data_IF_116246298288
#
_entry.id   IF_116246298288
#
_cell.length_a   1.000
_cell.length_b   1.000
_cell.length_c   1.000
_cell.angle_alpha   90.00
_cell.angle_beta   90.00
_cell.angle_gamma   90.00
#
_symmetry.space_group_name_H-M   'P 1'
#
loop_
_entity.id
_entity.type
_entity.pdbx_description
1 polymer ?
#
# COMPACT_ATOMS: atom_id res chain seq x y z
N UNK A 1 25.37 11.57 26.75
CA UNK A 1 25.19 11.20 25.41
C UNK A 1 25.58 9.41 25.65
N UNK A 2 26.60 9.02 26.36
CA UNK A 2 26.25 7.62 26.80
C UNK A 2 24.99 6.22 27.03
N UNK A 3 24.25 7.32 27.74
CA UNK A 3 23.01 6.50 27.84
C UNK A 3 21.73 6.66 26.63
N UNK A 4 21.84 7.71 25.43
CA UNK A 4 21.47 7.25 24.28
C UNK A 4 22.18 6.34 23.16
N UNK A 5 23.27 6.18 23.46
CA UNK A 5 23.61 4.84 22.90
C UNK A 5 23.50 3.99 23.52
N UNK A 6 23.14 3.54 25.38
CA UNK A 6 23.16 2.49 25.51
C UNK A 6 21.44 2.02 25.25
N UNK A 7 20.82 2.76 24.71
CA UNK A 7 18.57 3.05 24.30
C UNK A 7 19.07 2.53 22.98
N UNK A 8 19.93 3.30 22.24
CA UNK A 8 19.54 3.69 20.74
C UNK A 8 20.30 3.16 19.95
N UNK A 9 21.64 2.31 20.37
CA UNK A 9 22.41 2.07 19.40
C UNK A 9 23.37 3.19 18.83
N UNK A 10 23.66 2.84 17.23
CA UNK A 10 24.26 3.71 16.39
C UNK A 10 22.78 5.37 15.87
N UNK A 11 21.71 5.13 16.40
CA UNK A 11 20.35 6.04 16.23
C UNK A 11 20.88 6.74 16.86
N UNK A 12 21.66 6.76 17.87
CA UNK A 12 21.84 7.80 18.86
C UNK A 12 22.37 8.97 18.40
N UNK A 13 23.50 8.76 17.19
CA UNK A 13 24.58 9.75 17.08
C UNK A 13 23.28 10.30 15.91
N UNK A 14 22.86 10.42 15.20
CA UNK A 14 21.26 11.02 14.42
C UNK A 14 20.77 11.99 15.71
N UNK A 15 20.36 11.56 17.23
CA UNK A 15 19.20 12.51 17.63
C UNK A 15 20.44 13.58 18.67
N UNK A 16 22.21 13.45 18.83
CA UNK A 16 22.24 13.71 19.44
C UNK A 16 22.88 15.10 18.10
N UNK A 17 22.95 14.49 16.88
CA UNK A 17 23.54 15.60 16.19
C UNK A 17 22.00 16.59 16.04
N UNK A 18 20.96 16.01 15.78
CA UNK A 18 19.56 16.95 15.46
C UNK A 18 19.27 17.61 16.68
N UNK A 19 19.30 17.22 18.11
CA UNK A 19 19.82 18.21 19.15
C UNK A 19 20.67 19.25 19.41
N UNK A 20 21.71 19.16 18.70
CA UNK A 20 22.86 20.63 19.06
C UNK A 20 22.74 21.06 17.63
N UNK A 21 21.37 21.01 16.80
CA UNK A 21 21.13 21.47 15.29
C UNK A 21 22.47 20.98 14.39
N UNK A 22 22.82 20.60 14.22
CA UNK A 22 23.92 19.50 13.09
C UNK A 22 23.08 18.94 12.03
N UNK A 23 23.42 19.50 11.01
CA UNK A 23 22.29 18.22 9.50
C UNK A 23 23.39 18.71 8.76
N UNK A 24 24.09 17.48 8.33
CA UNK A 24 24.70 17.03 7.71
C UNK A 24 24.02 17.48 5.63
N UNK A 25 22.58 16.16 5.87
CA UNK A 25 21.64 16.45 4.72
C UNK A 25 21.15 17.46 4.10
N UNK A 26 21.72 18.08 3.05
CA UNK A 26 20.88 19.32 2.38
C UNK A 26 20.06 19.07 1.69
N UNK A 27 18.86 19.58 1.30
CA UNK A 27 17.64 19.91 0.54
C UNK A 27 18.44 19.32 -0.89
N UNK A 28 19.40 19.89 -1.18
CA UNK A 28 20.08 18.97 -2.76
C UNK A 28 20.20 17.56 -2.47
N UNK A 29 21.22 17.43 -1.44
CA UNK A 29 21.21 15.59 -1.22
C UNK A 29 19.94 14.76 -1.24
N UNK A 30 18.64 15.51 -0.89
CA UNK A 30 17.22 14.74 -0.43
C UNK A 30 16.82 14.49 -2.02
N UNK A 31 17.02 15.67 -2.78
CA UNK A 31 16.61 15.64 -4.41
C UNK A 31 17.19 14.78 -5.05
N UNK A 32 18.52 14.87 -5.04
CA UNK A 32 19.56 14.26 -5.44
C UNK A 32 19.36 12.44 -5.41
N UNK A 33 18.80 12.05 -4.21
CA UNK A 33 18.62 9.96 -3.77
C UNK A 33 18.08 10.07 -4.82
N UNK A 34 18.72 9.17 -5.09
CA UNK A 34 17.67 7.74 -6.24
C UNK A 34 17.75 6.52 -5.02
N UNK A 35 16.70 5.83 -4.57
CA UNK A 35 16.41 4.72 -3.98
C UNK A 35 16.77 3.59 -5.08
N UNK A 36 17.79 2.45 -4.56
CA UNK A 36 18.45 0.96 -4.84
C UNK A 36 16.41 0.44 -5.56
N UNK A 37 16.00 0.50 -4.80
CA UNK A 37 14.78 -0.07 -4.90
C UNK A 37 13.37 0.78 -4.98
N UNK A 38 12.67 0.45 -5.46
CA UNK A 38 11.25 1.37 -6.04
C UNK A 38 10.21 0.38 -5.25
N UNK A 39 9.22 1.06 -4.22
CA UNK A 39 8.10 0.36 -3.95
C UNK A 39 7.56 1.56 -3.69
N UNK A 40 5.85 1.48 -4.04
CA UNK A 40 4.68 2.02 -3.19
C UNK A 40 3.64 1.01 -2.11
N UNK A 41 3.23 2.24 -1.63
CA UNK A 41 2.56 1.29 -0.49
C UNK A 41 1.54 1.82 0.26
N UNK A 42 1.25 1.64 0.86
CA UNK A 42 -0.18 2.35 2.30
C UNK A 42 -0.13 1.77 2.94
N UNK A 43 -0.56 2.03 3.88
CA UNK A 43 -1.16 1.63 5.15
C UNK A 43 -2.34 2.13 6.11
N UNK A 44 -3.14 2.20 7.01
CA UNK A 44 -4.03 1.87 7.83
C UNK A 44 -4.23 1.23 8.96
N UNK A 45 -4.43 1.80 9.88
CA UNK A 45 -4.79 2.07 11.10
C UNK A 45 -6.47 2.07 10.66
N UNK A 46 -7.20 1.11 11.57
CA UNK A 46 -8.74 0.71 11.54
C UNK A 46 -9.13 1.56 12.73
N UNK A 47 -10.21 2.03 12.63
CA UNK A 47 -11.08 3.01 13.71
C UNK A 47 -11.70 2.17 14.68
N UNK A 48 -11.85 0.88 14.49
CA UNK A 48 -12.44 -0.25 14.71
C UNK A 48 -11.38 -1.87 15.03
N UNK A 49 -11.70 -2.79 15.71
CA UNK A 49 -10.81 -4.13 15.26
C UNK A 49 -12.12 -4.33 14.20
N UNK A 50 -11.77 -5.28 12.81
CA UNK A 50 -12.24 -5.85 11.70
C UNK A 50 -12.25 -7.27 12.39
N UNK A 51 -13.05 -7.83 11.72
CA UNK A 51 -13.01 -9.51 11.54
C UNK A 51 -12.01 -9.67 10.32
N UNK A 52 -11.83 -11.04 9.50
CA UNK A 52 -10.98 -11.23 8.63
C UNK A 52 -11.69 -11.13 7.64
N UNK A 53 -13.31 -11.28 7.39
CA UNK A 53 -13.70 -10.97 6.00
C UNK A 53 -13.71 -8.55 5.89
N UNK A 54 -13.91 -8.46 7.06
CA UNK A 54 -13.51 -7.25 7.06
C UNK A 54 -12.06 -6.73 6.77
N UNK A 55 -10.95 -7.08 6.56
CA UNK A 55 -9.64 -7.01 6.71
C UNK A 55 -9.52 -7.39 5.34
N UNK A 56 -9.96 -8.38 4.43
CA UNK A 56 -9.45 -8.83 3.56
C UNK A 56 -10.36 -7.98 2.69
N UNK A 57 -11.60 -7.34 2.38
CA UNK A 57 -11.98 -6.45 2.04
C UNK A 57 -11.34 -4.81 2.18
N UNK A 58 -10.34 -4.55 3.30
CA UNK A 58 -9.71 -3.59 3.11
C UNK A 58 -8.60 -4.09 2.52
N UNK A 59 -7.89 -4.76 2.85
CA UNK A 59 -6.79 -5.33 1.64
C UNK A 59 -7.09 -5.15 -0.03
N UNK A 60 -8.19 -5.33 0.17
CA UNK A 60 -8.70 -5.25 -1.60
C UNK A 60 -8.61 -3.93 -2.06
N UNK A 61 -9.45 -2.99 -1.33
CA UNK A 61 -9.65 -1.68 -1.42
C UNK A 61 -8.56 -0.94 -1.54
N UNK A 62 -7.49 -1.45 -0.53
CA UNK A 62 -5.87 -0.75 -0.87
C UNK A 62 -4.59 -1.17 -1.99
N UNK A 63 -5.05 -2.42 -2.60
CA UNK A 63 -4.59 -3.22 -3.77
C UNK A 63 -5.03 -2.42 -5.02
N UNK A 64 -6.67 -1.83 -4.79
CA UNK A 64 -7.24 -1.44 -5.82
C UNK A 64 -6.36 0.37 -6.16
N UNK A 65 -6.90 0.80 -4.67
CA UNK A 65 -5.79 2.10 -5.24
C UNK A 65 -4.56 2.22 -5.05
N UNK A 66 -3.83 1.38 -4.76
CA UNK A 66 -2.43 1.44 -5.08
C UNK A 66 -1.85 0.95 -6.70
N UNK A 67 -3.09 0.17 -7.26
CA UNK A 67 -3.24 -0.22 -8.30
C UNK A 67 -3.67 1.10 -9.87
N UNK A 68 -4.43 1.91 -9.18
CA UNK A 68 -4.59 3.16 -9.69
C UNK A 68 -2.90 3.96 -9.95
N UNK A 69 -2.57 4.05 -8.74
CA UNK A 69 -1.35 4.46 -8.51
C UNK A 69 -0.33 4.24 -9.38
N UNK A 70 -0.29 3.06 -9.93
CA UNK A 70 0.26 2.44 -10.67
C UNK A 70 0.49 2.94 -12.37
N UNK A 71 -0.72 3.08 -12.64
CA UNK A 71 -1.27 3.22 -13.61
C UNK A 71 -0.79 4.82 -14.06
N UNK A 72 -1.72 5.37 -13.18
CA UNK A 72 -1.48 6.81 -12.78
C UNK A 72 0.52 7.26 -13.25
N UNK A 73 1.46 7.04 -12.43
CA UNK A 73 2.77 7.07 -12.78
C UNK A 73 3.63 5.97 -13.72
N UNK A 74 2.55 5.28 -14.50
CA UNK A 74 3.21 4.42 -15.58
C UNK A 74 3.90 3.59 -15.29
N UNK A 75 3.71 2.69 -14.11
CA UNK A 75 4.48 1.75 -13.11
C UNK A 75 3.91 0.01 -13.14
N UNK A 76 4.48 -0.82 -12.94
CA UNK A 76 4.09 -1.94 -12.84
C UNK A 76 4.75 -2.79 -12.08
N UNK A 77 4.64 -3.51 -11.47
CA UNK A 77 5.08 -4.75 -10.36
C UNK A 77 5.05 -5.94 -10.63
N UNK A 78 5.56 -6.61 -9.92
CA UNK A 78 5.57 -8.44 -9.66
C UNK A 78 5.66 -8.94 -8.47
N UNK A 79 5.86 -8.16 -7.43
CA UNK A 79 5.95 -8.41 -5.52
C UNK A 79 4.64 -7.59 -4.88
N UNK A 80 4.37 -8.26 -3.71
CA UNK A 80 3.42 -7.96 -2.94
C UNK A 80 4.02 -8.36 -1.79
N UNK A 81 4.14 -7.01 -0.64
CA UNK A 81 4.15 -7.53 0.82
C UNK A 81 2.86 -7.06 1.35
N UNK A 82 2.15 -8.25 2.21
CA UNK A 82 1.28 -7.67 2.98
C UNK A 82 1.67 -7.60 4.49
N UNK A 83 1.75 -6.58 5.76
CA UNK A 83 1.39 -7.19 7.15
C UNK A 83 0.51 -6.18 7.43
N UNK A 84 -0.22 -7.38 8.38
CA UNK A 84 -1.35 -7.08 9.12
C UNK A 84 -1.38 -7.06 10.81
N UNK A 85 -1.59 -6.03 11.48
CA UNK A 85 -1.35 -5.81 12.57
C UNK A 85 -3.15 -6.29 13.47
N UNK A 86 -2.80 -6.92 14.36
CA UNK A 86 -3.96 -7.65 15.21
C UNK A 86 -4.27 -6.47 16.30
N UNK A 87 -5.35 -6.82 17.03
CA UNK A 87 -5.51 -6.04 18.22
C UNK A 87 -5.08 -6.02 19.32
N UNK A 88 -4.50 -4.86 19.93
CA UNK A 88 -3.37 -4.61 20.70
C UNK A 88 -3.86 -5.39 21.93
N UNK A 89 -5.19 -5.87 22.12
CA UNK A 89 -6.01 -6.82 23.63
C UNK A 89 -5.52 -8.05 23.42
N UNK A 90 -4.83 -8.76 22.59
CA UNK A 90 -4.18 -9.93 21.99
C UNK A 90 -3.03 -9.60 22.01
N UNK A 91 -1.82 -9.08 22.51
CA UNK A 91 -0.52 -9.59 22.59
C UNK A 91 -0.20 -10.68 21.31
N UNK A 92 -0.83 -10.30 20.38
CA UNK A 92 -0.53 -11.40 19.17
C UNK A 92 0.58 -10.69 18.23
N UNK A 93 1.81 -11.38 17.21
CA UNK A 93 2.51 -10.81 16.70
C UNK A 93 1.97 -10.70 15.47
N UNK A 94 2.12 -9.96 14.60
CA UNK A 94 1.45 -9.35 13.34
C UNK A 94 2.04 -10.58 12.80
N UNK A 95 0.93 -10.71 11.68
CA UNK A 95 1.51 -11.53 9.99
C UNK A 95 1.96 -10.62 8.93
N UNK A 96 2.98 -10.90 8.52
CA UNK A 96 3.09 -10.48 7.17
C UNK A 96 3.79 -11.52 6.27
N UNK A 97 3.63 -11.20 4.89
CA UNK A 97 4.75 -12.67 4.17
C UNK A 97 4.40 -11.19 2.65
N UNK A 98 5.46 -12.10 1.79
CA UNK A 98 5.43 -11.12 0.29
C UNK A 98 5.14 -12.36 -0.48
N UNK A 99 4.38 -11.94 -0.88
CA UNK A 99 4.00 -12.60 -2.87
C UNK A 99 4.91 -12.32 -3.92
N UNK A 100 5.11 -13.43 -5.22
CA UNK A 100 6.10 -12.91 -6.58
C UNK A 100 4.77 -13.39 -7.33
N UNK A 101 4.51 -12.21 -8.19
CA UNK A 101 3.81 -12.86 -9.42
C UNK A 101 4.43 -13.68 -10.26
N UNK A 102 4.21 -13.91 -11.62
CA UNK A 102 4.38 -15.10 -12.48
C UNK A 102 5.26 -13.49 -13.31
N UNK A 103 4.08 -12.41 -13.53
CA UNK A 103 4.59 -11.74 -14.31
C UNK A 103 4.27 -10.16 -13.56
N UNK A 104 5.48 -9.45 -14.45
CA UNK A 104 5.25 -7.88 -14.18
C UNK A 104 4.06 -6.80 -14.35
N UNK A 105 3.18 -6.71 -13.70
CA UNK A 105 2.24 -5.86 -14.27
C UNK A 105 1.48 -4.38 -13.19
N UNK A 106 0.65 -3.97 -13.85
CA UNK A 106 -0.38 -2.98 -12.96
C UNK A 106 -1.55 -3.30 -13.25
N UNK A 107 -2.43 -4.45 -13.90
CA UNK A 107 -3.87 -5.58 -13.75
C UNK A 107 -4.07 -5.06 -12.28
N UNK A 108 -5.61 -4.30 -11.90
CA UNK A 108 -5.92 -4.60 -10.57
C UNK A 108 -6.77 -6.10 -10.34
N UNK A 109 -6.63 -6.46 -11.90
CA UNK A 109 -7.27 -8.18 -11.03
C UNK A 109 -6.63 -8.83 -10.61
N UNK A 110 -5.16 -9.00 -11.57
CA UNK A 110 -4.48 -9.99 -10.91
C UNK A 110 -3.78 -9.24 -9.57
N UNK A 111 -3.47 -8.39 -9.31
CA UNK A 111 -2.79 -7.59 -7.88
C UNK A 111 -3.57 -8.12 -7.09
N UNK A 112 -5.08 -8.00 -7.16
CA UNK A 112 -5.59 -7.99 -6.41
C UNK A 112 -6.12 -9.34 -5.79
N UNK A 113 -6.05 -10.54 -6.88
CA UNK A 113 -6.34 -11.61 -6.32
C UNK A 113 -4.90 -12.36 -5.57
N UNK A 114 -3.82 -11.98 -6.42
CA UNK A 114 -2.20 -12.31 -5.08
C UNK A 114 -2.42 -11.25 -3.86
N UNK A 115 -3.29 -10.53 -3.95
CA UNK A 115 -3.29 -9.52 -2.76
C UNK A 115 -4.11 -10.88 -2.20
N UNK A 116 -5.63 -11.36 -2.15
CA UNK A 116 -6.23 -12.33 -1.48
C UNK A 116 -6.05 -13.36 -1.23
N UNK A 117 -4.75 -14.36 -2.03
CA UNK A 117 -4.37 -15.29 -2.31
C UNK A 117 -3.22 -15.13 -0.65
N UNK A 118 -2.29 -13.57 -0.69
CA UNK A 118 -1.69 -13.66 0.18
C UNK A 118 -2.41 -13.74 1.47
N UNK A 119 -3.03 -12.84 1.59
CA UNK A 119 -4.33 -12.63 3.03
C UNK A 119 -4.75 -13.61 3.46
N UNK A 120 -5.03 -14.83 2.82
CA UNK A 120 -5.62 -16.22 3.26
C UNK A 120 -4.49 -17.11 3.91
N UNK A 121 -3.25 -16.84 2.94
CA UNK A 121 -2.45 -18.07 3.62
C UNK A 121 -1.24 -16.86 5.29
N UNK A 122 -1.60 -16.03 5.46
CA UNK A 122 -1.36 -15.65 6.50
C UNK A 122 -1.78 -14.94 7.51
N UNK A 123 -3.21 -14.45 7.19
CA UNK A 123 -4.02 -14.02 7.93
C UNK A 123 -4.55 -15.29 9.01
N UNK A 124 -4.41 -14.89 10.28
CA UNK A 124 -5.36 -15.82 11.56
C UNK A 124 -6.97 -15.37 11.32
N UNK A 125 -7.74 -16.25 10.77
CA UNK A 125 -9.39 -15.81 10.61
C UNK A 125 -10.00 -15.81 12.01
N UNK A 126 -9.39 -16.26 13.16
CA UNK A 126 -9.83 -15.67 14.64
C UNK A 126 -9.42 -14.56 15.46
N UNK A 127 -8.59 -13.90 14.83
CA UNK A 127 -7.55 -12.59 15.21
C UNK A 127 -8.65 -11.78 14.60
N UNK A 128 -8.51 -10.30 15.49
CA UNK A 128 -9.46 -9.40 15.14
C UNK A 128 -8.30 -8.32 14.59
N UNK A 129 -8.16 -7.46 13.60
CA UNK A 129 -7.36 -6.80 12.88
C UNK A 129 -7.46 -5.35 13.25
N UNK A 130 -6.94 -4.83 13.18
CA UNK A 130 -6.16 -3.61 14.15
C UNK A 130 -5.90 -2.64 12.72
N UNK A 131 -4.76 -3.11 12.18
CA UNK A 131 -3.68 -2.77 10.83
C UNK A 131 -4.06 -3.72 9.75
N UNK A 132 -3.53 -2.83 8.44
CA UNK A 132 -3.60 -3.68 7.08
C UNK A 132 -2.45 -2.63 6.49
N UNK A 133 -1.31 -3.14 5.82
CA UNK A 133 -0.08 -1.92 5.64
C UNK A 133 -0.06 -3.29 4.11
N UNK A 134 -0.08 -2.30 3.11
CA UNK A 134 0.44 -3.50 1.72
C UNK A 134 1.44 -2.49 1.00
N UNK A 135 2.52 -2.98 0.74
CA UNK A 135 3.22 -2.56 0.00
C UNK A 135 3.68 -3.49 -1.90
N UNK A 136 3.42 -2.98 -3.01
CA UNK A 136 3.98 -3.14 -3.91
C UNK A 136 5.52 -3.05 -4.00
N UNK A 137 6.70 -3.91 -4.19
CA UNK A 137 7.68 -3.88 -4.34
C UNK A 137 8.86 -3.91 -5.73
N UNK A 138 9.53 -3.89 -5.85
CA UNK A 138 10.26 -3.67 -7.57
C UNK A 138 9.29 -3.30 -8.71
N UNK A 139 9.14 -2.47 -8.41
CA UNK A 139 8.61 -1.06 -8.88
C UNK A 139 9.30 -0.96 -9.98
N UNK A 140 9.11 -0.63 -11.16
CA UNK A 140 9.44 -0.71 -12.49
C UNK A 140 8.64 -0.03 -13.55
N UNK A 141 9.26 0.76 -14.55
CA UNK A 141 8.46 1.40 -15.54
C UNK A 141 7.92 0.23 -16.71
N UNK A 142 6.56 0.59 -16.86
CA UNK A 142 5.58 -0.09 -17.36
C UNK A 142 5.98 -0.57 -18.84
N UNK A 143 6.98 -0.03 -19.68
CA UNK A 143 7.49 -0.47 -20.75
C UNK A 143 8.34 -2.17 -20.51
N UNK A 144 8.55 -2.34 -18.98
CA UNK A 144 8.92 -3.90 -18.36
C UNK A 144 7.53 -4.64 -18.11
N UNK A 145 6.05 -4.53 -18.96
CA UNK A 145 5.10 -5.32 -18.28
C UNK A 145 5.41 -6.27 -19.21
N UNK A 146 4.88 -7.37 -18.11
CA UNK A 146 4.88 -8.68 -19.17
C UNK A 146 3.46 -9.25 -19.09
N UNK A 147 3.54 -10.19 -20.56
CA UNK A 147 2.20 -11.33 -20.96
C UNK A 147 2.53 -12.32 -20.79
N UNK A 148 1.69 -12.94 -19.84
CA UNK A 148 1.78 -14.65 -19.83
C UNK A 148 0.76 -15.18 -20.95
N UNK A 149 1.17 -16.24 -21.35
CA UNK A 149 0.34 -17.18 -22.35
C UNK A 149 -0.83 -17.30 -22.57
N UNK A 150 -1.79 -17.47 -21.51
CA UNK A 150 -2.92 -17.47 -21.02
C UNK A 150 -3.38 -16.24 -20.92
N UNK A 151 -3.29 -14.72 -21.01
CA UNK A 151 -3.88 -13.87 -20.96
C UNK A 151 -4.04 -13.70 -22.36
N UNK A 152 -5.16 -13.07 -22.54
CA UNK A 152 -5.90 -12.17 -24.20
C UNK A 152 -5.02 -10.30 -23.60
N UNK A 153 -4.20 -10.47 -24.52
CA UNK A 153 -3.39 -9.02 -24.68
C UNK A 153 -4.77 -8.21 -24.73
N UNK A 154 -5.69 -7.75 -25.23
CA UNK A 154 -6.43 -7.00 -25.44
C UNK A 154 -7.32 -7.35 -24.21
N UNK A 155 -7.67 -7.68 -23.53
CA UNK A 155 -8.19 -7.66 -21.96
C UNK A 155 -7.39 -6.93 -21.31
N UNK A 156 -6.08 -6.64 -20.86
CA UNK A 156 -5.33 -6.35 -20.35
C UNK A 156 -5.27 -4.64 -20.90
N UNK A 157 -5.19 -4.37 -21.91
CA UNK A 157 -5.09 -3.44 -22.87
C UNK A 157 -7.06 -2.72 -22.41
N UNK A 158 -7.68 -3.21 -22.42
CA UNK A 158 -9.40 -2.71 -21.69
C UNK A 158 -9.21 -2.43 -20.62
N UNK A 159 -8.41 -3.61 -19.92
CA UNK A 159 -8.30 -3.20 -17.95
C UNK A 159 -7.65 -1.81 -17.59
N UNK A 160 -6.35 -1.66 -18.48
CA UNK A 160 -5.28 -0.78 -18.52
C UNK A 160 -6.48 0.63 -18.87
N UNK A 161 -7.06 1.02 -19.73
CA UNK A 161 -7.67 2.27 -20.53
C UNK A 161 -9.14 2.49 -19.45
N UNK A 162 -9.43 1.31 -18.95
CA UNK A 162 -10.50 1.32 -17.66
C UNK A 162 -10.06 2.22 -16.32
N UNK A 163 -8.77 1.74 -16.29
CA UNK A 163 -7.95 2.07 -14.90
C UNK A 163 -7.82 3.39 -15.26
N UNK A 164 -7.06 3.83 -16.39
CA UNK A 164 -6.86 5.23 -16.78
C UNK A 164 -7.93 5.88 -16.79
N UNK A 165 -8.97 5.72 -17.34
CA UNK A 165 -10.25 6.58 -17.39
C UNK A 165 -10.74 6.73 -15.86
N UNK A 166 -10.76 5.90 -15.02
CA UNK A 166 -11.14 5.89 -13.47
C UNK A 166 -10.96 6.81 -12.74
N UNK A 167 -8.43 6.63 -13.31
CA UNK A 167 -8.34 7.75 -12.75
C UNK A 167 -8.50 9.24 -12.46
N UNK A 168 -8.36 9.42 -14.10
CA UNK A 168 -9.14 10.59 -14.91
C UNK A 168 -9.96 11.42 -14.09
N UNK A 169 -11.39 10.36 -14.21
CA UNK A 169 -12.28 10.67 -13.71
C UNK A 169 -11.87 11.27 -12.25
N UNK A 170 -11.37 10.61 -11.28
CA UNK A 170 -11.16 10.93 -9.78
C UNK A 170 -10.57 12.38 -9.76
N UNK A 171 -9.33 12.44 -10.62
CA UNK A 171 -8.65 13.28 -10.59
C UNK A 171 -9.68 14.23 -10.83
N UNK A 172 -10.10 14.78 -11.72
CA UNK A 172 -11.24 15.84 -11.94
C UNK A 172 -12.24 16.27 -11.36
N UNK A 173 -13.23 15.20 -11.27
CA UNK A 173 -13.86 15.34 -9.94
C UNK A 173 -13.87 14.73 -8.94
N UNK A 174 -13.23 14.49 -8.38
CA UNK A 174 -12.41 14.15 -6.58
C UNK A 174 -12.94 12.86 -6.38
N UNK A 175 -12.05 12.21 -5.77
CA UNK A 175 -11.49 10.77 -5.56
C UNK A 175 -13.11 9.61 -5.29
N UNK A 176 -14.30 10.27 -4.63
CA UNK A 176 -15.29 9.69 -4.97
C UNK A 176 -16.51 9.58 -5.47
N UNK A 177 -16.04 10.45 -6.95
CA UNK A 177 -16.43 10.30 -8.39
C UNK A 177 -16.88 9.09 -8.73
N UNK A 178 -16.05 8.00 -8.89
CA UNK A 178 -16.54 6.66 -9.27
C UNK A 178 -16.00 6.03 -8.31
N UNK A 179 -16.80 4.59 -8.07
CA UNK A 179 -16.24 3.67 -6.82
C UNK A 179 -16.26 2.31 -7.57
N UNK A 180 -16.14 1.71 -7.04
CA UNK A 180 -16.33 -0.37 -7.27
C UNK A 180 -16.88 -0.48 -6.49
N UNK A 181 -18.23 -1.86 -6.67
CA UNK A 181 -19.10 -2.00 -5.55
C UNK A 181 -18.73 -2.65 -4.16
N UNK A 182 -17.34 -3.29 -4.01
CA UNK A 182 -16.89 -3.21 -3.04
C UNK A 182 -16.25 -2.24 -2.18
N UNK A 183 -16.28 -0.70 -2.65
CA UNK A 183 -16.21 0.29 -1.91
C UNK A 183 -17.46 0.95 -1.14
N UNK A 184 -18.68 -0.31 -1.78
CA UNK A 184 -19.81 0.46 -0.95
C UNK A 184 -20.50 -0.79 0.16
N UNK A 185 -19.49 -1.62 0.28
CA UNK A 185 -19.51 -2.95 1.17
C UNK A 185 -19.67 -2.71 2.68
N UNK A 186 -20.61 -3.39 3.51
CA UNK A 186 -20.44 -3.15 4.89
C UNK A 186 -18.80 -3.39 5.34
N UNK A 187 -18.18 -2.04 6.24
CA UNK A 187 -16.97 -1.94 6.61
C UNK A 187 -15.90 -1.71 5.89
N UNK A 188 -16.31 -1.31 4.55
CA UNK A 188 -15.25 -0.52 3.63
C UNK A 188 -15.07 0.72 4.20
N UNK A 189 -13.74 1.02 3.30
CA UNK A 189 -13.02 2.19 4.42
C UNK A 189 -12.69 3.33 3.11
N UNK A 190 -12.55 3.53 1.91
CA UNK A 190 -12.05 3.64 0.57
C UNK A 190 -13.06 5.39 0.61
N UNK A 191 -14.25 5.21 1.19
CA UNK A 191 -14.97 6.91 1.08
C UNK A 191 -14.47 8.01 1.95
N UNK A 192 -14.57 6.98 2.98
CA UNK A 192 -14.21 8.08 4.42
C UNK A 192 -12.86 8.29 4.48
N UNK A 193 -11.37 7.53 3.84
CA UNK A 193 -9.88 8.05 3.54
C UNK A 193 -10.08 8.83 2.51
N UNK A 194 -10.80 8.78 1.20
CA UNK A 194 -10.98 9.48 0.18
C UNK A 194 -11.06 11.33 1.24
N UNK A 195 -12.19 11.69 1.98
CA UNK A 195 -11.73 12.78 2.83
C UNK A 195 -10.70 12.78 3.86
N UNK A 196 -10.18 12.37 4.29
CA UNK A 196 -8.93 12.70 4.69
C UNK A 196 -7.82 13.43 4.31
N UNK A 197 -7.21 14.57 4.83
CA UNK A 197 -5.95 14.86 4.66
C UNK A 197 -4.86 14.75 5.43
N UNK A 198 -4.00 13.77 5.28
CA UNK A 198 -2.95 13.64 5.66
C UNK A 198 -3.14 12.25 6.73
N UNK A 199 -3.76 11.27 6.14
CA UNK A 199 -4.57 10.73 7.38
C UNK A 199 -5.14 10.48 8.48
N UNK A 200 -5.47 12.30 8.56
CA UNK A 200 -6.41 12.69 9.73
C UNK A 200 -7.46 13.30 9.21
N UNK A 201 -8.40 13.11 10.07
CA UNK A 201 -10.23 13.91 9.94
C UNK A 201 -9.11 15.44 10.38
N UNK A 202 -9.05 16.56 9.41
CA UNK A 202 -8.85 17.91 9.63
C UNK A 202 -10.42 18.47 10.14
N UNK A 203 -10.21 18.85 11.44
CA UNK A 203 -10.86 19.91 11.62
C UNK A 203 -12.66 19.58 11.41
N UNK A 204 -12.85 19.18 12.46
CA UNK A 204 -14.64 19.02 13.51
C UNK A 204 -14.09 19.06 14.44
#
# INVERSE_FOLDING_TARGET
EDMLYRMFGIDAELLIDHAWGRETTTIADIKAYRPKENSISSSQVLGCDYDFEGGRLIAKEMADLLCLELVEKGLVTDSISLYVGYSRRLQKKSAHGTITMPVTTSSAKKIMGYTQELFEQIVDRNAPIHRVTLAFNRVVDEMYQQYDLFTDPAEIEREHKIQKTMFEIKEKFGKNAILKGMNLEKGATTIERNRQIGGHKSGE
#
